data_IF_882523612534
#
_entry.id   IF_882523612534
#
_cell.length_a   1.000
_cell.length_b   1.000
_cell.length_c   1.000
_cell.angle_alpha   90.00
_cell.angle_beta   90.00
_cell.angle_gamma   90.00
#
_symmetry.space_group_name_H-M   'P 1'
#
loop_
_entity.id
_entity.type
_entity.pdbx_description
1 polymer ?
#
# COMPACT_ATOMS: atom_id res chain seq x y z
N UNK A 1 -11.29 -3.38 -5.75
CA UNK A 1 -11.66 -1.60 -5.09
C UNK A 1 -12.99 -1.23 -6.47
N UNK A 2 -13.90 -0.54 -6.43
CA UNK A 2 -14.62 -0.20 -6.93
C UNK A 2 -14.07 0.85 -7.35
N UNK A 3 -14.91 1.06 -8.57
CA UNK A 3 -13.94 1.64 -9.80
C UNK A 3 -13.90 3.85 -9.19
N UNK A 4 -15.07 3.78 -8.37
CA UNK A 4 -15.32 4.89 -7.76
C UNK A 4 -14.53 5.64 -6.94
N UNK A 5 -14.28 4.61 -6.00
CA UNK A 5 -13.12 4.56 -5.16
C UNK A 5 -11.41 4.44 -5.84
N UNK A 6 -11.15 4.58 -6.79
CA UNK A 6 -10.08 4.67 -7.30
C UNK A 6 -9.95 5.71 -8.27
N UNK A 7 -11.43 6.39 -8.50
CA UNK A 7 -11.61 7.79 -9.17
C UNK A 7 -10.81 8.67 -8.22
N UNK A 8 -12.17 8.52 -7.05
CA UNK A 8 -11.10 9.37 -6.18
C UNK A 8 -9.78 9.72 -5.84
N UNK A 9 -9.40 8.20 -5.19
CA UNK A 9 -7.69 8.53 -5.39
C UNK A 9 -6.88 8.96 -6.41
N UNK A 10 -7.47 8.91 -7.85
CA UNK A 10 -6.69 9.62 -8.99
C UNK A 10 -6.83 10.78 -8.81
N UNK A 11 -8.10 11.44 -8.96
CA UNK A 11 -8.38 13.03 -8.57
C UNK A 11 -7.38 13.54 -7.06
N UNK A 12 -7.94 13.01 -6.05
CA UNK A 12 -6.40 13.25 -5.09
C UNK A 12 -5.30 13.44 -5.37
N UNK A 13 -4.46 12.60 -6.32
CA UNK A 13 -3.32 12.09 -6.79
C UNK A 13 -3.05 13.86 -7.28
N UNK A 14 -4.09 13.64 -8.50
CA UNK A 14 -3.87 15.43 -9.09
C UNK A 14 -3.82 16.30 -8.86
N UNK A 15 -4.93 16.86 -7.31
CA UNK A 15 -4.53 17.65 -6.73
C UNK A 15 -3.73 18.19 -6.03
N UNK A 16 -3.08 16.84 -5.49
CA UNK A 16 -1.86 17.11 -4.63
C UNK A 16 -0.98 17.46 -5.14
N UNK A 17 -0.18 16.95 -6.75
CA UNK A 17 0.51 16.92 -7.70
C UNK A 17 0.80 18.45 -8.22
N UNK A 18 -0.74 18.67 -8.31
CA UNK A 18 -0.90 20.17 -9.06
C UNK A 18 -0.40 21.31 -7.28
N UNK A 19 -0.80 21.16 -6.50
CA UNK A 19 -0.16 21.73 -5.02
C UNK A 19 1.09 21.92 -4.80
N UNK A 20 1.67 20.39 -5.24
CA UNK A 20 3.25 20.47 -4.97
C UNK A 20 4.02 21.18 -5.80
N UNK A 21 3.20 21.39 -7.06
CA UNK A 21 4.04 22.46 -8.22
C UNK A 21 3.91 23.86 -8.12
N UNK A 22 2.65 24.25 -7.56
CA UNK A 22 2.06 25.67 -7.03
C UNK A 22 3.29 25.96 -5.65
N UNK A 23 3.16 25.25 -4.54
CA UNK A 23 4.07 25.10 -3.65
C UNK A 23 5.24 25.65 -4.05
N UNK A 24 6.20 24.71 -5.08
CA UNK A 24 7.68 24.67 -5.21
C UNK A 24 7.56 25.95 -5.90
N UNK A 25 6.65 26.84 -7.13
CA UNK A 25 6.26 27.81 -7.77
C UNK A 25 6.30 29.13 -6.63
N UNK A 26 5.78 29.19 -5.58
CA UNK A 26 5.57 30.22 -4.84
C UNK A 26 7.28 30.12 -3.78
N UNK A 27 7.44 29.07 -3.51
CA UNK A 27 9.28 28.96 -3.01
C UNK A 27 10.12 29.54 -3.40
N UNK A 28 9.89 29.19 -5.03
CA UNK A 28 11.16 29.60 -5.99
C UNK A 28 10.88 30.81 -5.68
N UNK A 29 9.96 31.94 -6.10
CA UNK A 29 9.79 33.32 -5.58
C UNK A 29 10.30 33.82 -4.55
N UNK A 30 10.41 33.12 -3.58
CA UNK A 30 10.03 33.80 -2.31
C UNK A 30 11.92 33.72 -1.91
N UNK A 31 12.51 32.26 -2.49
CA UNK A 31 13.83 32.49 -2.24
C UNK A 31 14.35 33.17 -3.50
N UNK A 32 14.12 33.53 -4.92
CA UNK A 32 14.22 34.70 -5.62
C UNK A 32 14.28 36.48 -4.53
N UNK A 33 12.60 36.68 -4.15
CA UNK A 33 12.95 37.95 -3.23
C UNK A 33 13.79 38.02 -2.30
N UNK A 34 14.53 36.77 -1.57
CA UNK A 34 15.23 36.80 -0.58
C UNK A 34 16.53 37.18 -1.13
N UNK A 35 16.72 37.38 -2.10
CA UNK A 35 18.36 37.65 -2.56
C UNK A 35 18.42 38.71 -2.69
N UNK A 36 17.41 39.91 -2.83
CA UNK A 36 17.39 41.49 -2.74
C UNK A 36 17.57 42.23 -1.09
N UNK A 37 18.60 42.97 -1.45
CA UNK A 37 18.95 43.38 -0.01
C UNK A 37 17.87 44.12 0.82
N UNK A 38 17.17 44.80 0.60
CA UNK A 38 15.72 45.24 0.97
C UNK A 38 14.51 44.56 1.50
N UNK A 39 14.32 43.48 0.80
CA UNK A 39 13.54 42.50 1.00
C UNK A 39 14.50 41.65 2.97
N UNK A 40 15.48 41.63 2.68
CA UNK A 40 16.22 40.94 3.91
C UNK A 40 16.31 42.15 4.85
N UNK A 41 16.56 43.34 4.90
CA UNK A 41 16.75 44.26 5.37
C UNK A 41 14.98 44.22 6.27
N UNK A 42 14.41 44.72 5.48
CA UNK A 42 13.05 44.43 5.74
C UNK A 42 13.02 43.08 6.88
N UNK A 43 12.80 41.90 6.25
CA UNK A 43 12.59 40.67 7.43
C UNK A 43 13.60 40.93 8.85
N UNK A 44 14.58 41.08 8.67
CA UNK A 44 15.48 41.46 9.57
C UNK A 44 14.48 42.58 10.70
N UNK A 45 14.31 43.86 10.30
CA UNK A 45 13.55 44.80 11.13
C UNK A 45 12.53 44.33 12.02
N UNK A 46 11.91 43.40 10.78
CA UNK A 46 10.34 42.80 11.66
C UNK A 46 10.75 41.71 12.40
N UNK A 47 11.84 41.35 12.17
CA UNK A 47 12.32 40.12 13.56
C UNK A 47 12.22 38.55 12.64
N UNK A 48 11.73 38.32 11.62
CA UNK A 48 12.00 37.38 10.53
C UNK A 48 13.42 37.17 9.93
N UNK A 49 13.55 35.62 9.87
CA UNK A 49 14.65 35.31 8.89
C UNK A 49 14.09 34.47 7.36
N UNK A 50 15.13 33.96 6.34
CA UNK A 50 14.78 34.04 5.07
C UNK A 50 13.95 32.45 5.80
N UNK A 51 13.10 32.09 4.58
CA UNK A 51 13.01 30.64 4.53
C UNK A 51 13.64 30.03 4.25
N UNK A 52 13.17 28.45 5.46
CA UNK A 52 14.04 27.05 5.25
C UNK A 52 13.58 25.96 4.59
N UNK A 53 12.42 26.55 4.18
CA UNK A 53 11.72 25.43 3.45
C UNK A 53 12.07 25.03 2.16
N UNK A 54 11.94 23.72 2.50
CA UNK A 54 12.62 22.67 1.20
C UNK A 54 12.01 22.62 -0.38
N UNK A 55 11.74 22.53 -1.41
CA UNK A 55 10.92 22.06 -2.25
C UNK A 55 10.27 20.69 -2.21
N UNK A 56 9.50 20.42 -2.37
CA UNK A 56 8.72 19.02 -2.04
C UNK A 56 9.27 18.49 -3.60
N UNK A 57 9.89 17.15 -3.58
CA UNK A 57 10.58 16.45 -4.35
C UNK A 57 10.05 15.15 -4.19
N UNK A 58 8.60 15.11 -3.69
CA UNK A 58 7.94 13.62 -3.80
C UNK A 58 8.20 13.45 -5.27
N UNK A 59 7.60 11.76 -5.72
CA UNK A 59 8.12 11.14 -7.00
C UNK A 59 6.39 11.06 -7.08
N UNK A 60 5.79 10.32 -8.46
CA UNK A 60 4.20 10.57 -8.64
C UNK A 60 4.25 8.83 -7.66
N UNK A 61 5.00 8.09 -7.44
CA UNK A 61 4.83 6.33 -7.12
C UNK A 61 4.90 7.07 -5.50
N UNK A 62 5.24 7.96 -4.94
CA UNK A 62 5.70 8.10 -3.37
C UNK A 62 4.34 9.06 -3.32
N UNK A 63 3.39 10.02 -3.77
CA UNK A 63 2.21 10.67 -3.99
C UNK A 63 1.10 9.40 -3.81
N UNK A 64 1.49 8.46 -4.97
CA UNK A 64 0.11 8.02 -5.08
C UNK A 64 0.19 7.18 -4.09
N UNK A 65 1.41 6.58 -3.18
CA UNK A 65 1.64 5.37 -2.19
C UNK A 65 1.46 6.37 -1.04
N UNK A 66 1.79 7.59 -0.26
CA UNK A 66 1.05 8.37 0.67
C UNK A 66 -0.46 8.47 0.47
N UNK A 67 -1.18 8.59 -0.73
CA UNK A 67 -2.81 9.43 -0.69
C UNK A 67 -3.04 7.24 -0.82
N UNK A 68 -2.76 6.24 -1.33
CA UNK A 68 -3.33 5.23 -1.00
C UNK A 68 -3.53 5.12 0.26
N UNK A 69 -2.04 4.86 1.15
CA UNK A 69 -2.32 4.73 2.48
C UNK A 69 -3.05 5.23 3.42
N UNK A 70 -4.03 6.37 2.54
CA UNK A 70 -4.94 7.04 3.59
C UNK A 70 -6.68 6.15 2.95
N UNK A 71 -6.30 5.94 1.99
CA UNK A 71 -8.57 5.17 1.55
C UNK A 71 -7.91 3.62 1.62
N UNK A 72 -6.92 2.92 1.86
CA UNK A 72 -6.61 1.44 2.43
C UNK A 72 -7.57 1.19 3.62
N UNK A 73 -7.70 1.86 5.03
CA UNK A 73 -8.54 1.77 6.03
C UNK A 73 -9.91 1.93 5.77
N UNK A 74 -10.25 2.42 4.23
CA UNK A 74 -11.94 2.71 4.13
C UNK A 74 -12.47 2.23 3.09
N UNK A 75 -11.56 1.38 2.13
CA UNK A 75 -12.30 0.58 1.09
C UNK A 75 -12.55 -0.90 2.14
N UNK A 76 -13.64 -0.94 1.57
CA UNK A 76 -15.50 -2.11 1.86
C UNK A 76 -14.16 -3.25 1.45
N UNK A 77 -14.59 -4.22 2.42
CA UNK A 77 -13.93 -5.47 2.00
C UNK A 77 -15.04 -6.29 1.05
N UNK A 78 -16.10 -5.67 0.79
CA UNK A 78 -17.17 -6.52 -0.44
C UNK A 78 -16.70 -5.81 -2.12
N UNK A 79 -15.81 -4.74 -1.64
CA UNK A 79 -15.74 -4.00 -2.88
C UNK A 79 -14.10 -4.29 -3.35
N UNK A 80 -13.68 -4.98 -2.23
CA UNK A 80 -12.36 -5.72 -3.06
C UNK A 80 -12.30 -6.44 -4.03
N UNK A 81 -10.99 -6.29 -4.97
CA UNK A 81 -11.06 -7.40 -6.73
C UNK A 81 -11.11 -8.35 -6.05
N UNK A 82 -10.75 -9.20 -4.81
CA UNK A 82 -10.89 -10.77 -4.29
C UNK A 82 -9.26 -11.18 -4.80
N UNK A 83 -8.23 -10.91 -4.78
CA UNK A 83 -7.17 -10.75 -5.16
C UNK A 83 -6.36 -11.04 -3.73
N UNK A 84 -5.94 -12.21 -3.00
CA UNK A 84 -5.45 -12.30 -1.79
C UNK A 84 -3.74 -13.07 -2.01
N UNK A 85 -3.75 -12.73 -1.10
CA UNK A 85 -1.53 -13.21 -0.61
C UNK A 85 -1.84 -14.14 0.02
N UNK A 86 -1.49 -15.42 -0.45
CA UNK A 86 -1.14 -16.31 0.63
C UNK A 86 -0.32 -16.51 1.89
N UNK A 87 -0.15 -16.23 2.82
CA UNK A 87 0.75 -15.88 3.60
C UNK A 87 1.49 -17.25 4.73
N UNK A 88 0.55 -18.04 4.55
CA UNK A 88 1.27 -19.75 5.26
C UNK A 88 -0.51 -20.47 5.69
N UNK A 89 -0.02 -21.75 5.76
CA UNK A 89 -0.31 -22.93 6.33
C UNK A 89 -0.43 -23.05 8.41
N UNK A 90 -1.16 -23.34 8.74
CA UNK A 90 -0.95 -23.03 10.00
C UNK A 90 -1.63 -24.47 11.27
N UNK A 91 -1.16 -25.09 12.30
CA UNK A 91 -1.72 -25.48 13.02
C UNK A 91 -1.94 -25.49 14.30
N UNK A 92 -2.64 -25.53 15.32
CA UNK A 92 -3.29 -24.76 16.35
C UNK A 92 -1.74 -25.13 17.27
N UNK A 93 -0.89 -24.46 18.16
CA UNK A 93 0.07 -25.42 18.87
C UNK A 93 -1.17 -25.34 20.46
N UNK A 94 -1.17 -26.79 20.38
CA UNK A 94 -1.43 -27.25 21.97
C UNK A 94 -0.60 -27.13 23.07
N UNK A 95 0.78 -26.25 22.35
CA UNK A 95 2.30 -25.73 23.94
C UNK A 95 1.66 -24.31 24.11
N UNK A 96 1.54 -23.88 25.01
CA UNK A 96 0.97 -23.32 25.71
C UNK A 96 2.42 -22.68 26.42
N UNK A 97 3.92 -22.86 26.07
CA UNK A 97 4.63 -22.63 26.83
C UNK A 97 5.92 -21.39 25.96
N UNK A 98 6.21 -21.13 27.08
CA UNK A 98 6.02 -19.66 27.33
C UNK A 98 7.58 -18.85 26.40
N UNK A 99 7.78 -19.62 25.41
CA UNK A 99 8.91 -19.37 24.69
C UNK A 99 8.77 -19.53 23.15
N UNK A 100 7.53 -19.89 22.71
CA UNK A 100 6.95 -19.42 21.36
C UNK A 100 5.03 -19.52 21.47
N UNK A 101 4.84 -17.95 21.25
CA UNK A 101 3.96 -17.25 21.14
C UNK A 101 3.41 -17.20 19.63
N UNK A 102 2.72 -18.89 18.79
CA UNK A 102 2.74 -18.80 17.55
C UNK A 102 1.86 -20.26 17.60
N UNK A 103 1.05 -20.30 16.50
CA UNK A 103 0.31 -21.78 16.05
C UNK A 103 1.43 -22.29 14.82
N UNK A 104 1.61 -23.50 15.19
CA UNK A 104 2.75 -23.93 14.27
C UNK A 104 2.63 -23.69 12.83
N UNK A 105 3.53 -23.32 11.92
CA UNK A 105 3.85 -23.15 10.81
C UNK A 105 4.37 -24.95 9.86
N UNK A 106 2.90 -24.90 9.46
CA UNK A 106 3.14 -26.36 8.83
C UNK A 106 2.85 -26.09 6.90
N UNK A 107 3.57 -27.45 6.38
CA UNK A 107 3.53 -27.00 4.82
C UNK A 107 2.10 -26.94 3.88
N UNK A 108 1.55 -26.44 3.16
CA UNK A 108 0.93 -25.99 2.36
C UNK A 108 -0.47 -27.38 2.08
N UNK A 109 0.44 -28.46 1.91
CA UNK A 109 -0.57 -29.61 1.81
C UNK A 109 -0.62 -30.46 3.06
N UNK A 110 -0.07 -29.78 4.35
CA UNK A 110 -0.10 -30.62 5.93
C UNK A 110 -1.18 -31.27 5.57
N UNK A 111 -1.79 -32.47 5.68
CA UNK A 111 -2.91 -32.89 6.11
C UNK A 111 -3.67 -32.57 7.55
N UNK A 112 -2.59 -32.47 8.64
CA UNK A 112 -3.05 -31.70 9.96
C UNK A 112 -3.02 -30.34 10.15
N UNK A 113 -2.94 -29.67 9.01
CA UNK A 113 -3.37 -27.92 8.79
C UNK A 113 -4.73 -27.67 9.51
N UNK A 114 -4.82 -26.81 10.43
CA UNK A 114 -6.41 -26.54 10.98
C UNK A 114 -6.77 -25.26 9.96
N UNK A 115 -5.79 -24.35 9.63
CA UNK A 115 -6.18 -23.40 8.70
C UNK A 115 -5.32 -22.46 7.87
N UNK A 116 -5.65 -21.36 7.00
CA UNK A 116 -4.27 -20.76 6.21
C UNK A 116 -4.85 -19.05 6.41
N UNK A 117 -4.02 -18.63 6.60
CA UNK A 117 -3.50 -16.80 6.42
C UNK A 117 -3.65 -16.65 5.07
N UNK A 118 -4.70 -15.94 4.81
CA UNK A 118 -4.24 -15.03 3.59
C UNK A 118 -4.60 -13.71 4.41
N UNK A 119 -4.46 -12.18 2.95
CA UNK A 119 -4.21 -10.92 2.85
C UNK A 119 -4.71 -10.26 1.71
N UNK A 120 -5.45 -9.56 1.29
CA UNK A 120 -6.69 -9.17 0.70
C UNK A 120 -5.29 -7.94 0.14
N UNK A 121 -5.81 -7.99 -0.85
CA UNK A 121 -4.16 -6.91 -1.71
C UNK A 121 -4.84 -5.84 -1.11
N UNK A 122 -5.65 -5.31 -0.88
CA UNK A 122 -6.78 -3.95 -0.79
C UNK A 122 -7.21 -4.03 0.73
N UNK A 123 -6.96 -4.94 1.85
CA UNK A 123 -6.92 -4.93 3.23
C UNK A 123 -5.90 -4.89 4.18
N UNK A 124 -5.69 -4.54 5.29
CA UNK A 124 -4.67 -4.40 6.04
C UNK A 124 -4.99 -5.59 6.68
N UNK A 125 -5.97 -6.24 7.28
CA UNK A 125 -6.04 -7.23 8.01
C UNK A 125 -6.03 -8.47 7.25
N UNK A 126 -5.23 -9.70 7.79
CA UNK A 126 -5.54 -11.01 7.22
C UNK A 126 -6.54 -11.64 7.62
N UNK A 127 -7.13 -12.63 6.90
CA UNK A 127 -8.12 -13.57 6.81
C UNK A 127 -7.59 -15.14 7.49
N UNK A 128 -8.13 -15.48 8.47
CA UNK A 128 -8.01 -16.79 8.75
C UNK A 128 -9.01 -17.57 8.16
N UNK A 129 -8.85 -18.37 8.07
CA UNK A 129 -9.50 -19.63 6.69
C UNK A 129 -9.22 -20.65 7.22
N UNK A 130 -10.48 -21.55 7.80
CA UNK A 130 -10.12 -22.92 8.30
C UNK A 130 -9.83 -23.62 6.70
N UNK A 131 -9.21 -24.83 7.67
CA UNK A 131 -8.38 -25.68 6.26
C UNK A 131 -9.33 -26.33 5.58
N UNK A 132 -10.98 -26.90 6.27
CA UNK A 132 -11.77 -27.29 5.07
C UNK A 132 -12.54 -26.41 4.17
N UNK A 133 -12.45 -25.20 4.43
CA UNK A 133 -12.88 -23.95 3.78
C UNK A 133 -12.21 -23.39 2.67
N UNK A 134 -10.90 -23.56 2.81
CA UNK A 134 -9.85 -23.32 2.11
C UNK A 134 -9.83 -23.46 0.55
N UNK A 135 -10.67 -24.77 0.15
CA UNK A 135 -10.36 -25.48 -1.34
C UNK A 135 -11.61 -23.85 -1.99
N UNK A 136 -12.86 -24.29 -1.48
CA UNK A 136 -14.28 -23.57 -1.64
C UNK A 136 -13.53 -21.65 -1.51
N UNK A 137 -12.97 -21.49 -0.95
CA UNK A 137 -12.21 -19.55 -1.21
C UNK A 137 -11.48 -19.98 -2.02
N UNK A 138 -10.59 -20.30 -2.38
CA UNK A 138 -9.24 -20.41 -3.36
C UNK A 138 -9.89 -20.81 -4.66
N UNK A 139 -11.07 -21.62 -4.66
CA UNK A 139 -11.53 -21.69 -6.36
C UNK A 139 -12.23 -20.40 -6.44
N UNK A 140 -12.85 -19.61 -5.68
CA UNK A 140 -13.83 -18.43 -5.60
C UNK A 140 -12.67 -17.02 -5.72
N UNK A 141 -11.50 -16.63 -5.14
CA UNK A 141 -11.15 -15.68 -5.35
C UNK A 141 -9.73 -16.12 -6.36
N UNK A 142 -8.79 -14.91 -6.55
CA UNK A 142 -7.57 -15.24 -7.06
C UNK A 142 -6.29 -15.29 -5.74
N UNK A 143 -5.85 -16.29 -6.10
CA UNK A 143 -4.76 -16.58 -4.73
C UNK A 143 -3.62 -16.42 -4.91
N UNK A 144 -2.31 -15.20 -4.84
CA UNK A 144 -1.13 -15.11 -5.29
C UNK A 144 -0.19 -15.96 -4.31
N UNK A 145 0.42 -16.93 -4.59
CA UNK A 145 1.90 -17.17 -3.22
C UNK A 145 2.72 -16.60 -3.85
N UNK A 146 3.65 -15.72 -3.10
CA UNK A 146 4.74 -15.24 -3.36
C UNK A 146 6.06 -16.02 -3.32
N UNK A 147 6.83 -15.82 -4.01
CA UNK A 147 8.58 -17.02 -3.62
C UNK A 147 8.99 -16.31 -1.95
N UNK A 148 9.29 -16.86 -1.54
CA UNK A 148 9.99 -16.50 -0.36
C UNK A 148 9.31 -16.70 1.27
N UNK A 149 9.64 -16.92 2.60
CA UNK A 149 9.94 -17.16 3.67
C UNK A 149 9.25 -16.35 4.10
N UNK A 150 9.13 -15.20 4.06
CA UNK A 150 8.50 -14.07 4.70
C UNK A 150 7.51 -13.07 4.11
N UNK A 151 6.41 -13.97 3.28
CA UNK A 151 5.35 -13.56 2.85
C UNK A 151 4.72 -12.10 2.91
N UNK A 152 4.73 -12.47 4.26
CA UNK A 152 4.17 -10.54 4.84
C UNK A 152 4.77 -9.38 3.98
N UNK A 153 6.05 -9.46 4.22
CA UNK A 153 7.12 -8.30 3.58
C UNK A 153 6.75 -8.38 1.84
N UNK A 154 6.76 -9.59 1.19
CA UNK A 154 6.35 -9.28 -0.31
C UNK A 154 4.59 -8.90 -0.26
N UNK A 155 3.75 -8.91 0.74
CA UNK A 155 2.51 -8.41 0.43
C UNK A 155 2.48 -6.92 0.26
N UNK A 156 3.41 -6.61 1.04
CA UNK A 156 3.30 -4.67 0.88
C UNK A 156 3.82 -4.20 -0.03
N UNK A 157 4.89 -5.14 -0.64
CA UNK A 157 5.45 -4.54 -2.16
C UNK A 157 4.61 -5.00 -3.38
N UNK A 158 3.90 -6.12 -3.76
CA UNK A 158 2.61 -6.38 -4.27
C UNK A 158 1.56 -5.38 -4.42
N UNK A 159 1.22 -5.07 -2.97
CA UNK A 159 0.11 -4.00 -2.45
C UNK A 159 0.94 -2.75 -3.51
N UNK A 160 2.10 -2.29 -2.84
CA UNK A 160 2.37 -1.18 -3.33
C UNK A 160 2.37 -0.97 -5.14
N UNK A 161 3.07 -2.39 -5.74
CA UNK A 161 2.94 -2.14 -7.21
C UNK A 161 1.74 -2.11 -8.01
N UNK A 162 0.81 -2.52 -7.12
CA UNK A 162 -0.94 -2.81 -7.36
C UNK A 162 -1.47 -1.57 -7.54
N UNK A 163 -1.55 -0.68 -6.63
CA UNK A 163 -2.14 0.44 -6.74
C UNK A 163 -1.42 1.73 -7.34
N UNK A 164 0.07 1.67 -7.45
CA UNK A 164 0.94 2.70 -8.39
C UNK A 164 0.74 2.33 -9.90
N UNK A 165 0.36 0.68 -10.32
CA UNK A 165 -0.21 0.78 -11.42
C UNK A 165 -1.45 0.78 -11.67
N UNK A 166 -2.82 0.37 -10.68
CA UNK A 166 -4.21 0.89 -10.69
C UNK A 166 -4.52 2.42 -11.29
N UNK A 167 -3.68 3.15 -10.48
CA UNK A 167 -4.01 4.65 -10.33
C UNK A 167 -3.16 5.12 -12.05
N UNK A 168 -2.10 4.60 -12.13
CA UNK A 168 -1.39 5.16 -13.15
C UNK A 168 -2.04 4.29 -14.87
N UNK A 169 -2.72 3.29 -14.83
CA UNK A 169 -2.76 2.07 -16.03
C UNK A 169 -4.34 2.16 -15.61
N UNK A 170 -4.86 1.94 -14.62
CA UNK A 170 -6.35 0.96 -14.61
C UNK A 170 -6.08 -0.49 -14.07
N UNK A 171 -7.08 -0.75 -13.08
CA UNK A 171 -7.31 -1.35 -12.36
C UNK A 171 -7.13 -3.23 -12.93
N UNK A 172 -7.47 -3.37 -14.63
CA UNK A 172 -6.95 -4.39 -15.14
C UNK A 172 -5.61 -4.84 -15.82
N UNK A 173 -5.04 -3.69 -15.43
CA UNK A 173 -3.80 -3.53 -16.43
C UNK A 173 -3.10 -4.05 -14.85
N UNK A 174 -3.32 -3.17 -13.86
CA UNK A 174 -2.49 -3.62 -12.34
C UNK A 174 -2.53 -5.48 -12.06
N UNK A 175 -4.08 -6.13 -12.73
CA UNK A 175 -3.97 -7.44 -11.79
C UNK A 175 -3.36 -8.08 -12.96
N UNK A 176 -3.57 -7.79 -14.24
CA UNK A 176 -2.90 -8.62 -15.49
C UNK A 176 -1.39 -8.52 -14.94
N UNK A 177 -0.72 -7.07 -14.43
CA UNK A 177 0.74 -7.38 -14.31
C UNK A 177 0.88 -8.23 -12.94
N UNK A 178 0.39 -8.10 -12.14
CA UNK A 178 0.68 -8.11 -10.83
C UNK A 178 0.36 -10.17 -11.14
N UNK A 179 -0.57 -10.79 -11.97
CA UNK A 179 -0.67 -12.39 -11.87
C UNK A 179 0.37 -12.81 -13.02
N UNK A 180 0.81 -12.04 -13.61
CA UNK A 180 2.44 -12.46 -14.30
C UNK A 180 3.13 -12.34 -13.72
N UNK A 181 3.52 -11.79 -12.89
CA UNK A 181 4.66 -11.11 -12.37
C UNK A 181 4.70 -12.52 -11.18
N UNK A 182 3.89 -12.61 -10.34
CA UNK A 182 3.35 -13.51 -9.24
C UNK A 182 2.32 -14.77 -9.58
N UNK A 183 2.52 -15.71 -9.62
CA UNK A 183 1.59 -17.08 -10.99
C UNK A 183 0.55 -17.31 -9.49
N UNK A 184 -0.03 -17.11 -9.77
CA UNK A 184 -1.09 -18.24 -8.59
C UNK A 184 -0.93 -19.37 -7.91
N UNK A 185 -1.89 -19.91 -7.47
CA UNK A 185 -1.77 -21.45 -6.49
C UNK A 185 -2.66 -22.18 -7.24
#
# INVERSE_FOLDING_TARGET
MKEDTLTQIKNEVEITKLNIEKNNTMLKRIKELEKNRYVREYLNLVGLSNTKQKFITDTDDEIISQIYDKYIHRIDERDTNGIYIYLGTFRYSSTADIVSLGDDRVSYDDDRADYRLYQDLEQLASLVVNIKDCKAFEENNTIINPNGYFKSREYYKIQKEFFITAVKKGQETARRRILKKYPGL
#
